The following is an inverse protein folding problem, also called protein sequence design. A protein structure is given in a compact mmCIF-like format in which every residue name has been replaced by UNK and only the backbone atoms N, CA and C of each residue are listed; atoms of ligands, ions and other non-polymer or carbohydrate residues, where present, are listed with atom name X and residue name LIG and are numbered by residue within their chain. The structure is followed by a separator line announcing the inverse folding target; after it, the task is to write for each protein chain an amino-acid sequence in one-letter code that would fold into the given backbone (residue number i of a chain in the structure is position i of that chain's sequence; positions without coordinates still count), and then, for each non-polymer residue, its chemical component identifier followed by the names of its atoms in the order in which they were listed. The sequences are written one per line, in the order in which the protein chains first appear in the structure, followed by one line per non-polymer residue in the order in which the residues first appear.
data_IF_404520685255
#
_entry.id   IF_404520685255
#
_cell.length_a   1.000
_cell.length_b   1.000
_cell.length_c   1.000
_cell.angle_alpha   90.00
_cell.angle_beta   90.00
_cell.angle_gamma   90.00
#
_symmetry.space_group_name_H-M   'P 1'
#
loop_
_entity.id
_entity.type
_entity.pdbx_description
1 polymer ?
#
# COMPACT_ATOMS: atom_id res chain seq x y z
N UNK A 1 -16.76 29.09 -7.24
CA UNK A 1 -16.59 28.35 -5.52
C UNK A 1 -16.22 27.23 -6.21
N UNK A 2 -17.07 25.98 -6.30
CA UNK A 2 -16.76 24.78 -6.42
C UNK A 2 -15.89 24.17 -7.27
N UNK A 3 -15.15 25.14 -8.25
CA UNK A 3 -13.95 24.48 -9.17
C UNK A 3 -12.22 25.04 -8.57
N UNK A 4 -12.49 25.90 -7.34
CA UNK A 4 -11.30 26.44 -6.56
C UNK A 4 -11.16 25.58 -5.67
N UNK A 5 -12.58 24.88 -5.38
CA UNK A 5 -12.04 23.91 -4.24
C UNK A 5 -11.57 22.84 -4.61
N UNK A 6 -12.00 22.37 -5.76
CA UNK A 6 -11.46 21.12 -6.17
C UNK A 6 -9.92 21.57 -6.70
N UNK A 7 -9.34 22.38 -7.43
CA UNK A 7 -8.14 22.22 -7.38
C UNK A 7 -7.46 22.55 -6.40
N UNK A 8 -7.96 22.75 -4.84
CA UNK A 8 -7.17 22.78 -3.55
C UNK A 8 -7.05 21.37 -3.25
N UNK A 9 -8.20 20.76 -3.28
CA UNK A 9 -8.22 19.08 -2.87
C UNK A 9 -7.31 18.57 -3.86
N UNK A 10 -7.61 18.37 -5.20
CA UNK A 10 -6.54 17.66 -6.24
C UNK A 10 -4.73 18.42 -5.42
N UNK A 11 -4.32 19.45 -4.94
CA UNK A 11 -3.06 19.47 -4.88
C UNK A 11 -2.53 18.56 -3.38
N UNK A 12 -3.66 18.76 -2.42
CA UNK A 12 -3.97 17.64 -1.03
C UNK A 12 -3.50 16.33 -1.29
N UNK A 13 -4.86 16.06 -2.43
CA UNK A 13 -4.65 14.75 -2.61
C UNK A 13 -3.13 13.77 -3.17
N UNK A 14 -2.70 15.16 -4.45
CA UNK A 14 -1.13 15.01 -4.99
C UNK A 14 -0.34 14.88 -3.96
N UNK A 15 -0.06 15.44 -2.54
CA UNK A 15 0.76 15.22 -1.27
C UNK A 15 0.37 14.20 -0.22
N UNK A 16 -0.81 13.79 -0.26
CA UNK A 16 -1.45 12.84 0.55
C UNK A 16 -0.49 10.92 0.00
N UNK A 17 -0.50 11.10 -1.45
CA UNK A 17 0.15 9.92 -2.69
C UNK A 17 1.74 10.05 -1.92
N UNK A 18 2.37 10.61 -1.70
CA UNK A 18 3.79 10.02 -0.97
C UNK A 18 3.81 9.37 -0.11
N UNK A 19 5.16 9.17 0.49
CA UNK A 19 5.95 8.42 1.74
C UNK A 19 5.78 9.36 2.35
N UNK A 20 6.18 9.03 4.26
CA UNK A 20 6.86 9.85 4.63
C UNK A 20 7.97 10.75 4.59
N UNK A 21 8.84 9.61 3.81
CA UNK A 21 10.45 9.63 3.84
C UNK A 21 10.38 11.01 2.44
N UNK A 22 8.98 10.76 1.48
CA UNK A 22 9.17 11.74 0.22
C UNK A 22 8.77 13.02 1.06
N UNK A 23 7.56 12.96 1.92
CA UNK A 23 7.14 14.24 2.55
C UNK A 23 7.93 14.88 2.94
N UNK A 24 8.84 14.15 3.94
CA UNK A 24 10.31 15.25 4.68
C UNK A 24 10.82 15.52 3.86
N UNK A 25 11.72 15.01 2.34
CA UNK A 25 12.61 15.31 1.62
C UNK A 25 12.08 16.74 1.31
N UNK A 26 10.76 16.70 0.69
CA UNK A 26 9.81 17.99 -0.17
C UNK A 26 9.79 19.29 1.09
N UNK A 27 9.47 18.73 2.18
CA UNK A 27 9.22 20.13 3.16
C UNK A 27 11.22 20.29 3.67
N UNK A 28 11.98 19.68 3.70
CA UNK A 28 13.12 20.35 3.72
C UNK A 28 13.49 21.13 2.60
N UNK A 29 13.21 20.57 0.99
CA UNK A 29 13.59 21.69 0.06
C UNK A 29 13.06 22.88 0.33
N UNK A 30 11.94 22.99 0.82
CA UNK A 30 10.81 24.04 0.92
C UNK A 30 11.31 25.14 2.43
N UNK A 31 12.42 24.69 2.85
CA UNK A 31 12.61 25.00 4.40
C UNK A 31 11.48 24.89 5.35
N UNK A 32 10.17 24.38 5.49
CA UNK A 32 9.39 23.99 6.26
C UNK A 32 9.91 22.95 7.35
N UNK A 33 9.17 22.67 8.55
CA UNK A 33 8.76 22.02 9.65
C UNK A 33 8.79 20.38 9.10
N UNK A 34 9.25 19.69 9.46
CA UNK A 34 9.56 18.04 9.09
C UNK A 34 8.88 17.19 10.62
N UNK A 35 8.11 17.76 11.13
CA UNK A 35 7.54 16.94 12.52
C UNK A 35 6.21 16.92 12.04
N UNK A 36 5.77 15.64 12.58
CA UNK A 36 3.71 15.45 12.35
C UNK A 36 3.99 14.29 11.59
N UNK A 37 2.23 13.76 11.49
CA UNK A 37 1.63 12.91 10.88
C UNK A 37 1.93 13.06 9.71
N UNK A 38 1.98 11.56 8.42
CA UNK A 38 1.83 11.96 7.01
C UNK A 38 0.94 12.89 6.75
N UNK A 39 -0.31 13.27 7.13
CA UNK A 39 -1.45 14.25 6.95
C UNK A 39 -0.74 15.48 7.06
N UNK A 40 -0.66 15.30 8.23
CA UNK A 40 -0.01 16.85 8.80
C UNK A 40 0.64 17.18 7.99
N UNK A 41 2.02 16.48 7.44
CA UNK A 41 2.81 17.14 6.23
C UNK A 41 2.78 17.39 5.24
N UNK A 42 1.92 16.28 4.63
CA UNK A 42 0.81 16.79 3.35
C UNK A 42 0.74 18.15 3.27
N UNK A 43 -0.62 18.25 4.51
CA UNK A 43 -1.21 19.07 4.71
C UNK A 43 -0.32 20.49 4.43
N UNK A 44 0.29 21.01 5.12
CA UNK A 44 1.64 21.69 4.92
C UNK A 44 2.15 22.13 3.48
N UNK A 45 2.94 20.86 3.01
CA UNK A 45 3.04 21.50 1.54
C UNK A 45 2.02 21.64 0.81
N UNK A 46 1.17 21.28 0.54
CA UNK A 46 -0.47 21.73 0.21
C UNK A 46 -0.50 23.07 0.52
N UNK A 47 -0.65 23.46 1.92
CA UNK A 47 -1.24 24.69 2.03
C UNK A 47 0.37 25.76 1.77
N UNK A 48 1.39 25.74 1.20
CA UNK A 48 2.38 26.52 1.09
C UNK A 48 2.55 26.56 -0.53
N UNK A 49 2.12 25.07 -1.15
CA UNK A 49 2.01 25.43 -2.90
C UNK A 49 0.89 26.26 -3.07
N UNK A 50 -0.55 26.30 -2.32
CA UNK A 50 -1.53 27.13 -2.63
C UNK A 50 -1.60 28.08 -2.60
N UNK A 51 -0.54 28.70 -1.16
CA UNK A 51 -0.19 30.39 -0.85
C UNK A 51 1.00 30.77 -1.77
N UNK A 52 1.96 29.90 -2.09
CA UNK A 52 3.14 30.15 -2.98
C UNK A 52 2.82 30.55 -4.95
N UNK A 53 1.98 29.62 -5.50
CA UNK A 53 1.47 29.72 -6.76
C UNK A 53 -0.24 30.27 -6.69
N UNK A 54 -0.24 31.09 -6.82
CA UNK A 54 -1.81 31.34 -7.00
C UNK A 54 -2.48 30.97 -8.40
N UNK A 55 -2.53 29.98 -8.06
CA UNK A 55 -4.24 29.66 -8.75
C UNK A 55 -4.68 30.78 -9.57
N UNK A 56 -4.39 30.88 -10.73
CA UNK A 56 -5.09 32.27 -11.84
C UNK A 56 -6.99 32.11 -11.82
N UNK A 57 -7.77 32.30 -11.26
CA UNK A 57 -9.08 32.45 -10.64
C UNK A 57 -9.51 32.79 -12.04
N UNK A 58 -10.04 32.16 -12.94
CA UNK A 58 -10.42 32.42 -13.57
C UNK A 58 -12.05 33.10 -14.18
N UNK A 59 -11.92 34.54 -13.37
CA UNK A 59 -13.10 35.35 -13.36
C UNK A 59 -11.98 36.74 -13.73
N UNK A 60 -11.70 36.90 -15.06
CA UNK A 60 -11.58 38.50 -15.52
C UNK A 60 -12.49 38.65 -16.82
N UNK A 61 -13.77 38.89 -16.35
CA UNK A 61 -14.41 39.75 -17.22
C UNK A 61 -15.26 40.61 -16.18
N UNK A 62 -15.22 42.19 -16.61
CA UNK A 62 -16.22 43.23 -16.48
C UNK A 62 -15.80 44.24 -15.32
N UNK A 63 -15.25 44.97 -15.14
CA UNK A 63 -15.18 46.45 -14.07
C UNK A 63 -14.71 47.43 -14.35
N UNK A 64 -14.46 48.22 -15.15
CA UNK A 64 -13.91 49.33 -14.97
C UNK A 64 -14.24 49.93 -13.96
N UNK A 65 -13.71 50.19 -13.30
CA UNK A 65 -13.61 51.42 -11.92
C UNK A 65 -11.77 51.84 -11.75
N UNK A 66 -12.42 53.45 -11.33
CA UNK A 66 -11.00 54.44 -11.76
C UNK A 66 -10.10 54.55 -10.25
N UNK A 67 -9.33 55.28 -10.67
CA UNK A 67 -8.26 55.06 -9.47
C UNK A 67 -8.72 56.58 -8.51
N UNK A 68 -8.31 55.53 -7.15
CA UNK A 68 -7.96 56.65 -6.07
C UNK A 68 -6.53 56.01 -5.32
N UNK A 69 -6.02 57.31 -4.85
CA UNK A 69 -4.26 57.21 -4.73
C UNK A 69 -3.61 56.27 -3.28
N UNK A 70 -3.26 55.81 -2.90
CA UNK A 70 -2.35 56.14 -2.12
C UNK A 70 -2.63 54.44 -0.53
N UNK A 71 -1.86 53.38 -1.21
CA UNK A 71 -0.67 52.88 -0.19
C UNK A 71 0.35 52.22 -0.90
N UNK A 72 1.28 52.36 0.06
CA UNK A 72 2.59 51.45 -0.79
C UNK A 72 2.73 49.98 -0.54
N UNK A 73 1.97 49.37 -1.75
CA UNK A 73 2.17 47.86 -1.78
C UNK A 73 2.26 47.05 -2.98
N UNK A 74 4.01 47.87 -3.06
CA UNK A 74 4.76 46.83 -4.29
C UNK A 74 6.30 46.47 -3.90
N UNK A 75 6.65 45.90 -3.26
CA UNK A 75 7.42 45.05 -3.24
C UNK A 75 7.68 43.94 -4.21
N UNK A 76 7.64 43.30 -5.26
CA UNK A 76 6.93 42.02 -6.16
C UNK A 76 7.61 41.31 -4.76
N UNK A 77 6.42 40.09 -4.71
CA UNK A 77 7.60 38.82 -3.85
C UNK A 77 8.12 37.72 -4.63
N UNK A 78 9.71 38.23 -4.19
CA UNK A 78 10.72 37.32 -5.09
C UNK A 78 9.98 35.92 -5.37
N UNK A 79 9.75 35.43 -6.61
CA UNK A 79 9.02 33.89 -7.28
C UNK A 79 9.90 33.01 -6.26
N UNK A 80 9.69 32.24 -5.63
CA UNK A 80 10.83 31.30 -5.29
C UNK A 80 11.08 30.24 -6.48
N UNK A 81 12.17 29.77 -7.01
CA UNK A 81 12.87 29.93 -7.96
C UNK A 81 12.89 28.30 -8.46
N UNK A 82 11.76 27.96 -8.92
CA UNK A 82 11.75 26.86 -9.82
C UNK A 82 12.86 25.97 -9.34
N UNK A 83 12.75 24.57 -8.68
CA UNK A 83 13.81 23.69 -8.82
C UNK A 83 14.00 23.66 -9.72
N UNK A 84 15.32 23.48 -10.77
CA UNK A 84 16.39 22.75 -11.84
C UNK A 84 15.43 21.46 -12.20
N UNK A 85 15.01 21.51 -13.33
CA UNK A 85 14.64 20.37 -13.97
C UNK A 85 15.41 18.91 -13.62
N UNK A 86 17.23 19.15 -13.01
CA UNK A 86 17.81 18.58 -13.18
C UNK A 86 17.49 17.84 -11.97
N UNK A 87 17.42 18.52 -10.90
CA UNK A 87 16.70 18.35 -9.28
C UNK A 87 15.73 17.75 -9.33
N UNK A 88 14.49 18.37 -9.99
CA UNK A 88 13.83 17.39 -10.10
C UNK A 88 13.60 15.93 -10.69
N UNK A 89 14.14 15.78 -11.99
CA UNK A 89 14.53 14.69 -12.26
C UNK A 89 15.60 13.75 -11.20
N UNK A 90 16.37 13.88 -10.61
CA UNK A 90 16.91 13.41 -9.40
C UNK A 90 15.94 13.01 -8.39
N UNK A 91 14.99 13.90 -7.52
CA UNK A 91 14.00 13.56 -6.82
C UNK A 91 12.94 12.51 -7.20
N UNK A 92 12.46 12.55 -8.63
CA UNK A 92 11.78 11.72 -9.10
C UNK A 92 12.46 10.41 -9.78
N UNK A 93 13.71 10.04 -9.73
CA UNK A 93 14.61 8.64 -9.29
C UNK A 93 14.38 8.00 -7.99
N UNK A 94 14.89 9.04 -7.09
CA UNK A 94 14.63 8.53 -5.83
C UNK A 94 13.41 8.13 -5.36
N UNK A 95 12.45 8.64 -5.91
CA UNK A 95 10.96 8.34 -5.73
C UNK A 95 10.76 7.14 -6.31
N UNK A 96 11.59 6.44 -7.55
CA UNK A 96 11.04 5.46 -7.81
C UNK A 96 9.95 5.28 -9.14
N UNK A 97 9.09 5.98 -8.85
CA UNK A 97 7.92 5.68 -9.72
C UNK A 97 7.86 6.52 -11.07
N UNK A 98 8.08 5.57 -12.19
CA UNK A 98 8.58 6.04 -13.66
C UNK A 98 7.10 6.61 -14.06
N UNK A 99 5.79 6.15 -13.64
CA UNK A 99 4.56 6.83 -14.16
C UNK A 99 4.41 8.09 -14.00
N UNK A 100 5.09 8.53 -11.83
CA UNK A 100 4.55 10.01 -11.85
C UNK A 100 5.02 11.07 -12.21
N UNK A 101 6.77 10.47 -12.62
CA UNK A 101 8.03 11.32 -13.24
C UNK A 101 7.12 11.63 -14.36
N UNK A 102 6.64 10.55 -15.26
CA UNK A 102 6.22 10.92 -16.53
C UNK A 102 4.91 11.92 -16.90
N UNK A 103 3.84 11.72 -15.46
CA UNK A 103 2.62 12.51 -15.64
C UNK A 103 2.85 14.04 -14.93
N UNK A 104 3.96 13.96 -14.28
CA UNK A 104 4.56 15.40 -13.88
C UNK A 104 5.43 16.14 -15.36
N UNK A 105 5.83 15.29 -16.22
CA UNK A 105 6.71 16.16 -17.50
C UNK A 105 7.98 15.88 -17.04
N UNK A 106 8.57 15.34 -15.76
CA UNK A 106 9.77 15.22 -15.56
C UNK A 106 10.85 14.18 -16.27
N UNK A 107 11.86 14.35 -16.58
CA UNK A 107 12.76 13.23 -16.93
C UNK A 107 13.55 12.66 -16.10
N UNK A 108 13.14 11.50 -16.70
CA UNK A 108 13.50 9.98 -15.06
C UNK A 108 14.97 9.19 -15.97
N UNK A 109 15.38 8.27 -15.51
CA UNK A 109 16.37 8.02 -15.99
C UNK A 109 15.84 5.92 -15.24
N UNK A 110 14.84 6.11 -15.08
CA UNK A 110 14.12 4.95 -14.50
C UNK A 110 13.49 4.28 -15.77
N UNK A 111 14.17 2.86 -15.56
CA UNK A 111 13.53 2.02 -16.45
C UNK A 111 11.53 2.23 -17.22
N UNK A 112 11.61 2.15 -18.38
CA UNK A 112 10.07 1.97 -18.64
C UNK A 112 9.31 0.63 -18.21
N UNK A 113 8.13 1.02 -17.11
CA UNK A 113 7.83 -0.74 -16.46
C UNK A 113 7.06 -1.66 -18.04
N UNK A 114 7.26 -2.56 -17.94
CA UNK A 114 6.92 -3.91 -18.51
C UNK A 114 5.68 -3.52 -19.40
N UNK A 115 4.38 -2.87 -18.35
CA UNK A 115 2.82 -2.77 -18.84
C UNK A 115 3.17 -1.81 -20.01
N UNK A 116 3.81 -0.70 -19.90
CA UNK A 116 4.02 0.71 -20.96
C UNK A 116 5.02 0.22 -22.10
N UNK A 117 5.71 -0.79 -22.46
CA UNK A 117 6.14 -1.43 -23.65
C UNK A 117 5.32 -1.43 -24.41
N UNK A 118 3.85 -2.08 -24.52
CA UNK A 118 2.78 -2.21 -25.48
C UNK A 118 2.05 -1.14 -24.98
N UNK A 119 2.11 -0.16 -24.33
CA UNK A 119 0.95 1.60 -24.61
C UNK A 119 0.79 1.95 -26.01
N UNK A 120 -0.67 2.59 -26.16
CA UNK A 120 -0.60 3.17 -27.60
C UNK A 120 -0.69 4.68 -26.97
N UNK A 121 -0.81 5.49 -28.06
CA UNK A 121 -0.32 7.02 -28.07
C UNK A 121 -1.68 7.39 -27.18
N UNK A 122 -3.24 6.76 -26.81
CA UNK A 122 -3.97 6.85 -25.75
C UNK A 122 -3.89 7.10 -24.60
N UNK A 123 -2.85 5.74 -24.30
CA UNK A 123 -2.19 5.53 -22.70
C UNK A 123 -1.61 6.20 -22.51
N UNK A 124 -0.05 7.25 -23.16
CA UNK A 124 0.36 8.05 -23.20
C UNK A 124 -0.42 9.41 -22.44
N UNK A 125 -1.75 9.65 -23.46
CA UNK A 125 -2.20 10.97 -23.33
C UNK A 125 -2.87 10.91 -21.69
N UNK A 126 -3.25 9.23 -21.57
CA UNK A 126 -3.97 9.53 -20.57
C UNK A 126 -3.01 9.45 -19.01
N UNK A 127 -1.87 9.28 -19.32
CA UNK A 127 -0.93 9.27 -18.20
C UNK A 127 -0.55 10.48 -17.89
N UNK A 128 -0.77 11.48 -18.74
CA UNK A 128 -0.46 13.50 -18.62
C UNK A 128 -2.01 13.37 -17.55
N UNK A 129 -3.41 12.94 -17.81
CA UNK A 129 -4.12 13.62 -17.15
C UNK A 129 -4.77 14.58 -18.16
N UNK A 130 -4.66 15.23 -19.29
CA UNK A 130 -4.66 16.31 -19.79
C UNK A 130 -5.72 16.18 -21.09
N UNK A 131 -6.48 16.72 -21.15
CA UNK A 131 -7.72 16.52 -21.76
C UNK A 131 -7.47 16.51 -23.33
N UNK A 132 -7.07 17.61 -23.64
CA UNK A 132 -6.65 17.82 -24.92
C UNK A 132 -5.73 17.02 -25.76
N UNK A 133 -5.11 16.45 -25.25
CA UNK A 133 -4.09 15.21 -25.62
C UNK A 133 -4.69 14.10 -25.71
N UNK A 134 -5.65 13.89 -24.61
CA UNK A 134 -6.18 12.89 -24.86
C UNK A 134 -7.14 12.47 -26.19
N UNK A 135 -8.06 13.74 -25.65
CA UNK A 135 -8.70 14.31 -27.69
C UNK A 135 -8.39 14.04 -28.75
N UNK A 136 -6.89 14.56 -28.91
CA UNK A 136 -5.77 14.14 -30.17
C UNK A 136 -5.78 12.77 -30.53
N UNK A 137 -5.48 12.70 -29.13
CA UNK A 137 -5.03 10.48 -29.76
C UNK A 137 -6.16 10.07 -29.66
N UNK A 138 -7.40 10.11 -29.81
CA UNK A 138 -8.64 9.46 -30.49
C UNK A 138 -9.28 8.28 -29.35
N UNK A 139 -9.95 8.18 -27.96
CA UNK A 139 -9.98 7.02 -27.63
C UNK A 139 -10.61 5.55 -27.97
N UNK A 140 -11.67 6.25 -29.10
CA UNK A 140 -12.47 5.29 -29.92
C UNK A 140 -11.23 4.76 -30.87
N UNK A 141 -10.61 5.39 -31.65
CA UNK A 141 -9.55 4.98 -32.80
C UNK A 141 -8.33 4.02 -32.00
N UNK A 142 -7.77 4.54 -31.07
CA UNK A 142 -6.73 3.96 -30.02
C UNK A 142 -7.45 3.98 -28.45
N UNK A 143 -8.26 3.10 -28.65
CA UNK A 143 -8.55 2.13 -27.06
C UNK A 143 -7.61 2.40 -26.13
N UNK A 144 -7.55 2.86 -25.32
CA UNK A 144 -6.86 2.97 -23.82
C UNK A 144 -6.46 1.52 -23.24
N UNK A 145 -5.84 1.36 -22.48
CA UNK A 145 -5.20 -0.14 -22.23
C UNK A 145 -5.50 -0.52 -20.51
N UNK A 146 -5.48 -1.37 -20.70
CA UNK A 146 -5.79 -1.91 -18.30
C UNK A 146 -5.00 -0.89 -17.91
N UNK A 147 -3.57 -1.11 -18.41
CA UNK A 147 -2.31 0.43 -17.87
C UNK A 147 -3.06 1.60 -17.10
N UNK A 148 -3.37 1.93 -18.51
CA UNK A 148 -4.28 3.35 -18.33
C UNK A 148 -5.42 3.74 -17.45
N UNK A 149 -5.83 2.53 -17.76
CA UNK A 149 -7.26 2.59 -16.50
C UNK A 149 -7.06 2.46 -15.34
N UNK A 150 -6.00 1.62 -14.66
CA UNK A 150 -5.67 1.57 -13.23
C UNK A 150 -4.97 3.03 -13.27
N UNK A 151 -3.83 3.39 -14.06
CA UNK A 151 -3.46 5.17 -13.81
C UNK A 151 -4.14 5.59 -13.39
N UNK A 152 -5.04 6.33 -14.07
CA UNK A 152 -6.25 7.39 -14.09
C UNK A 152 -6.88 7.04 -12.72
N UNK A 153 -7.58 5.94 -12.30
CA UNK A 153 -7.67 5.77 -10.96
C UNK A 153 -6.64 5.97 -9.80
N UNK A 154 -5.50 5.43 -9.68
CA UNK A 154 -4.24 5.77 -9.34
C UNK A 154 -4.05 6.87 -8.89
N UNK A 155 -3.92 8.14 -10.28
CA UNK A 155 -3.35 9.50 -10.10
C UNK A 155 -5.10 10.44 -10.05
N UNK A 156 -6.41 9.54 -9.49
CA UNK A 156 -7.01 10.40 -9.07
C UNK A 156 -7.43 11.23 -10.42
N UNK A 157 -7.41 11.12 -11.52
CA UNK A 157 -7.97 11.95 -12.71
C UNK A 157 -9.36 11.88 -13.12
N UNK A 158 -10.46 12.33 -11.88
CA UNK A 158 -11.49 12.19 -11.98
C UNK A 158 -11.78 13.03 -13.25
N UNK A 159 -11.48 14.38 -14.01
CA UNK A 159 -11.48 14.89 -15.12
C UNK A 159 -11.58 14.07 -16.19
N UNK A 160 -10.38 12.95 -16.43
CA UNK A 160 -9.91 12.01 -17.40
C UNK A 160 -11.61 10.76 -16.97
N UNK A 161 -11.78 10.63 -15.89
CA UNK A 161 -12.64 9.46 -15.96
C UNK A 161 -13.99 10.25 -16.19
N UNK A 162 -14.46 11.50 -15.93
CA UNK A 162 -15.77 12.03 -16.55
C UNK A 162 -15.84 12.37 -18.19
N UNK A 163 -14.70 13.03 -18.96
CA UNK A 163 -14.53 12.83 -20.30
C UNK A 163 -14.94 11.75 -21.08
N UNK A 164 -13.89 10.59 -20.18
CA UNK A 164 -14.42 9.19 -20.87
C UNK A 164 -15.63 8.57 -20.49
N UNK A 165 -16.31 8.78 -20.02
CA UNK A 165 -17.89 8.76 -19.68
C UNK A 165 -18.58 9.16 -20.44
N UNK A 166 -18.75 10.86 -20.52
CA UNK A 166 -19.88 11.10 -21.43
C UNK A 166 -19.38 11.40 -22.75
N UNK A 167 -18.20 11.62 -23.10
CA UNK A 167 -18.00 11.56 -24.98
C UNK A 167 -17.57 9.79 -25.51
N UNK A 168 -17.15 8.89 -24.34
CA UNK A 168 -16.38 7.65 -24.77
C UNK A 168 -17.25 6.68 -23.59
N UNK A 169 -18.42 6.29 -23.69
CA UNK A 169 -19.03 5.95 -22.97
C UNK A 169 -18.76 4.19 -23.27
N UNK A 170 -18.57 3.69 -24.51
CA UNK A 170 -18.41 2.34 -24.19
C UNK A 170 -17.08 1.87 -24.10
N UNK A 171 -16.12 2.92 -24.43
CA UNK A 171 -14.62 2.40 -24.19
C UNK A 171 -14.03 3.25 -22.80
N UNK A 172 -15.30 3.92 -21.72
CA UNK A 172 -15.02 3.42 -20.43
C UNK A 172 -15.79 2.19 -20.17
N UNK A 173 -16.67 1.66 -20.70
CA UNK A 173 -17.60 0.91 -19.21
C UNK A 173 -16.42 -0.63 -20.35
N UNK A 174 -15.61 -0.33 -21.28
CA UNK A 174 -14.68 -1.61 -21.99
C UNK A 174 -13.55 -1.54 -20.77
N UNK A 175 -12.73 -0.57 -20.18
CA UNK A 175 -11.81 -0.01 -19.34
C UNK A 175 -12.12 -0.22 -17.98
N UNK A 176 -13.18 -0.82 -17.09
CA UNK A 176 -13.83 -0.26 -16.62
C UNK A 176 -14.73 -1.33 -16.18
N UNK A 177 -14.64 -2.18 -16.65
CA UNK A 177 -15.37 -4.08 -16.28
C UNK A 177 -15.09 -4.64 -14.93
N UNK A 178 -16.17 -5.41 -14.30
CA UNK A 178 -16.24 -6.13 -13.17
C UNK A 178 -15.39 -5.30 -12.19
N UNK A 179 -16.08 -4.13 -11.28
CA UNK A 179 -15.93 -3.20 -10.39
C UNK A 179 -14.82 -2.77 -10.40
N UNK A 180 -13.42 -2.78 -11.32
CA UNK A 180 -12.26 -2.35 -11.07
C UNK A 180 -12.44 -0.66 -11.18
N UNK A 181 -12.96 -0.05 -11.14
CA UNK A 181 -12.83 1.70 -10.93
C UNK A 181 -12.93 1.37 -9.60
N UNK A 182 -13.62 1.09 -8.53
CA UNK A 182 -14.47 1.07 -7.58
C UNK A 182 -13.62 0.40 -6.15
N UNK A 183 -12.54 -0.83 -6.97
CA UNK A 183 -11.84 -2.09 -6.01
C UNK A 183 -10.18 -0.93 -6.29
N UNK A 184 -9.84 -0.57 -7.53
CA UNK A 184 -8.53 0.38 -7.51
C UNK A 184 -8.60 1.62 -7.14
N UNK A 185 -9.47 2.24 -6.59
CA UNK A 185 -9.64 3.71 -6.30
C UNK A 185 -9.45 3.26 -4.68
N UNK A 186 -10.16 2.09 -4.09
CA UNK A 186 -9.94 1.78 -2.95
C UNK A 186 -8.60 1.52 -2.38
N UNK A 187 -7.73 0.48 -3.06
CA UNK A 187 -6.73 0.07 -3.39
C UNK A 187 -5.50 1.26 -2.94
N UNK A 188 -5.41 2.31 -3.80
CA UNK A 188 -5.14 3.51 -3.59
C UNK A 188 -5.53 4.65 -3.15
N UNK A 189 -6.50 4.18 -1.77
CA UNK A 189 -6.74 5.80 -1.08
C UNK A 189 -7.93 6.51 -1.97
N UNK A 190 -8.17 6.58 -3.64
CA UNK A 190 -9.10 7.58 -3.68
C UNK A 190 -10.30 8.09 -3.29
N UNK A 191 -10.59 8.48 -2.85
CA UNK A 191 -12.10 8.79 -2.10
C UNK A 191 -12.47 10.11 -3.32
N UNK A 192 -12.25 11.07 -3.57
CA UNK A 192 -12.84 11.46 -4.91
C UNK A 192 -13.34 10.64 -5.81
N UNK A 193 -12.13 9.96 -6.68
CA UNK A 193 -13.02 8.97 -7.68
C UNK A 193 -14.11 7.94 -7.03
N UNK A 194 -14.12 7.58 -5.93
CA UNK A 194 -15.00 6.37 -5.42
C UNK A 194 -16.46 7.90 -5.04
N UNK A 195 -16.02 8.91 -4.95
CA UNK A 195 -17.45 9.79 -4.91
C UNK A 195 -17.99 10.36 -5.74
N UNK A 196 -16.90 10.41 -6.95
CA UNK A 196 -17.08 10.57 -8.16
C UNK A 196 -17.98 9.19 -8.98
N UNK A 197 -17.68 8.06 -8.72
CA UNK A 197 -18.78 6.91 -9.12
C UNK A 197 -19.61 6.98 -8.43
N UNK A 198 -19.61 6.80 -6.93
CA UNK A 198 -20.95 6.30 -6.44
C UNK A 198 -21.98 7.88 -7.36
N UNK A 199 -21.47 9.08 -7.62
CA UNK A 199 -22.15 10.15 -7.60
C UNK A 199 -23.07 9.22 -9.25
N UNK A 200 -21.65 9.33 -10.00
CA UNK A 200 -22.25 8.77 -11.51
C UNK A 200 -23.48 7.57 -11.57
N UNK A 201 -22.95 6.45 -10.96
CA UNK A 201 -23.91 5.19 -10.06
C UNK A 201 -25.35 5.64 -9.41
N UNK A 202 -25.18 6.78 -9.30
CA UNK A 202 -26.74 6.94 -8.44
C UNK A 202 -27.37 7.95 -9.70
N UNK A 203 -26.55 8.90 -10.41
CA UNK A 203 -27.55 9.48 -11.86
C UNK A 203 -27.87 8.16 -12.85
N UNK A 204 -26.33 7.55 -13.37
CA UNK A 204 -26.59 6.44 -14.50
C UNK A 204 -26.66 4.88 -13.76
N UNK A 205 -27.84 4.64 -12.86
CA UNK A 205 -28.04 3.22 -12.76
C UNK A 205 -28.04 2.28 -13.66
N UNK A 206 -28.22 2.35 -14.67
CA UNK A 206 -28.50 1.12 -16.02
C UNK A 206 -27.01 1.16 -16.66
N UNK A 207 -26.25 2.63 -15.90
CA UNK A 207 -25.12 2.45 -17.14
C UNK A 207 -23.62 2.10 -16.43
N UNK A 208 -23.65 2.09 -14.75
CA UNK A 208 -22.94 1.69 -13.95
C UNK A 208 -23.90 1.18 -12.58
N UNK A 209 -23.52 -0.28 -12.86
CA UNK A 209 -24.82 -0.85 -11.93
C UNK A 209 -23.56 -1.27 -10.56
N UNK A 210 -24.81 -1.32 -9.47
CA UNK A 210 -24.23 -1.55 -8.01
C UNK A 210 -23.39 -2.80 -8.12
N UNK A 211 -22.30 -2.40 -7.09
CA UNK A 211 -21.23 -2.83 -7.16
C UNK A 211 -21.64 -4.37 -6.61
N UNK A 212 -20.98 -5.62 -6.66
CA UNK A 212 -21.18 -6.98 -6.05
C UNK A 212 -20.80 -6.62 -4.88
N UNK A 213 -21.40 -7.70 -3.76
CA UNK A 213 -20.84 -7.68 -1.85
C UNK A 213 -19.44 -7.97 -2.24
N UNK A 214 -18.79 -8.90 -3.50
CA UNK A 214 -17.44 -9.36 -3.27
C UNK A 214 -16.77 -8.24 -3.71
N UNK A 215 -17.01 -7.61 -4.65
CA UNK A 215 -16.32 -6.58 -5.01
C UNK A 215 -15.87 -5.29 -4.11
N UNK A 216 -17.17 -5.29 -3.49
CA UNK A 216 -16.74 -4.56 -1.95
C UNK A 216 -16.01 -5.06 -1.07
N UNK A 217 -16.27 -6.57 -0.33
CA UNK A 217 -15.03 -6.86 -0.11
C UNK A 217 -13.91 -7.06 -0.61
N UNK A 218 -13.04 -7.47 -1.84
CA UNK A 218 -12.19 -7.36 -2.19
C UNK A 218 -11.79 -5.17 -2.34
N UNK A 219 -12.19 -4.59 -2.33
CA UNK A 219 -12.42 -3.43 -2.51
C UNK A 219 -11.53 -2.66 -0.51
N UNK A 220 -12.97 -3.43 0.60
CA UNK A 220 -12.34 -3.10 1.67
C UNK A 220 -10.89 -3.88 2.22
N UNK A 221 -10.85 -5.26 1.68
CA UNK A 221 -9.67 -5.91 2.08
C UNK A 221 -8.47 -5.34 1.58
N UNK A 222 -8.47 -4.94 0.14
CA UNK A 222 -7.61 -4.09 -0.39
C UNK A 222 -6.94 -3.12 0.33
N UNK A 223 -8.28 -2.12 0.58
CA UNK A 223 -8.01 -0.92 0.98
C UNK A 223 -7.36 -1.29 2.83
N UNK A 224 -7.54 -2.41 3.15
CA UNK A 224 -7.07 -2.42 4.79
C UNK A 224 -5.50 -2.88 4.39
N UNK A 225 -5.03 -3.51 3.06
CA UNK A 225 -3.58 -4.19 3.05
C UNK A 225 -2.81 -3.03 2.95
N UNK A 226 -3.21 -1.99 2.09
CA UNK A 226 -2.48 -1.08 1.35
C UNK A 226 -2.74 0.12 2.62
N UNK A 227 -3.05 0.31 3.55
CA UNK A 227 -3.31 1.46 4.69
C UNK A 227 -4.31 2.50 4.70
N UNK A 228 -4.95 2.11 3.61
CA UNK A 228 -5.93 3.14 3.17
C UNK A 228 -7.22 3.26 4.20
N UNK A 229 -6.87 4.50 5.07
CA UNK A 229 -8.27 4.35 6.48
C UNK A 229 -9.07 5.45 5.32
N UNK A 230 -9.05 6.46 4.77
CA UNK A 230 -9.78 7.05 4.23
C UNK A 230 -10.59 6.71 3.23
N UNK A 231 -10.34 5.42 2.80
CA UNK A 231 -11.41 4.59 1.60
C UNK A 231 -12.18 3.46 2.46
N UNK A 232 -11.58 2.83 3.64
CA UNK A 232 -12.46 2.66 5.16
C UNK A 232 -13.31 3.31 5.43
N UNK A 233 -13.05 4.53 5.83
CA UNK A 233 -14.39 5.82 6.12
C UNK A 233 -15.44 6.05 5.38
N UNK A 234 -14.73 5.62 3.91
CA UNK A 234 -15.45 6.26 2.91
C UNK A 234 -16.85 5.29 2.61
N UNK A 235 -15.95 3.80 2.50
CA UNK A 235 -16.69 2.50 2.34
C UNK A 235 -18.42 2.54 3.30
N UNK A 236 -17.59 2.53 5.08
CA UNK A 236 -18.44 2.65 5.80
C UNK A 236 -19.75 3.94 5.93
N UNK A 237 -19.56 4.75 5.40
CA UNK A 237 -20.20 6.12 5.05
C UNK A 237 -21.09 6.16 3.80
N UNK A 238 -20.65 5.26 3.23
CA UNK A 238 -21.15 5.02 1.51
C UNK A 238 -22.67 4.86 1.24
N UNK A 239 -23.23 4.37 2.40
CA UNK A 239 -24.76 3.56 2.48
C UNK A 239 -24.69 2.30 1.52
N UNK A 240 -23.40 2.02 0.64
CA UNK A 240 -23.43 0.82 0.17
C UNK A 240 -23.21 -0.62 1.29
N UNK A 241 -23.31 -1.72 1.31
CA UNK A 241 -23.31 -2.95 2.11
C UNK A 241 -21.89 -2.76 2.24
N UNK A 242 -21.35 -2.63 3.96
CA UNK A 242 -20.00 -2.73 4.26
C UNK A 242 -19.76 -4.60 4.42
N UNK A 243 -19.15 -5.01 3.05
CA UNK A 243 -18.68 -6.28 3.10
C UNK A 243 -17.23 -6.55 3.22
N UNK A 244 -16.48 -7.49 4.13
CA UNK A 244 -15.21 -7.81 3.94
C UNK A 244 -14.96 -8.89 4.67
N UNK A 245 -13.73 -9.35 3.99
CA UNK A 245 -13.15 -10.85 4.62
C UNK A 245 -12.41 -10.83 6.19
N UNK A 246 -11.62 -12.07 6.41
CA UNK A 246 -10.46 -12.66 7.23
C UNK A 246 -9.55 -11.60 6.22
N UNK A 247 -9.23 -11.30 5.36
CA UNK A 247 -8.08 -11.12 4.39
C UNK A 247 -7.97 -9.37 4.54
N UNK A 248 -8.83 -8.39 5.26
CA UNK A 248 -8.54 -7.44 5.51
C UNK A 248 -7.66 -7.04 6.98
N UNK A 249 -7.65 -8.07 7.69
CA UNK A 249 -6.85 -7.89 9.40
C UNK A 249 -5.84 -8.69 8.97
N UNK A 250 -5.99 -9.90 8.65
CA UNK A 250 -4.52 -10.04 8.08
C UNK A 250 -3.40 -9.78 7.11
N UNK A 251 -4.26 -9.42 6.00
CA UNK A 251 -3.06 -8.31 4.57
C UNK A 251 -2.51 -6.68 5.70
N UNK A 252 -3.58 -6.34 6.72
CA UNK A 252 -3.30 -5.14 7.47
C UNK A 252 -1.83 -5.86 8.50
N UNK A 253 -2.21 -6.49 9.27
CA UNK A 253 -1.09 -7.50 10.07
C UNK A 253 0.52 -7.71 9.02
N UNK A 254 0.02 -8.59 7.94
CA UNK A 254 1.29 -8.84 7.25
C UNK A 254 1.79 -7.92 6.32
N UNK A 255 1.30 -6.21 6.48
CA UNK A 255 2.07 -5.32 5.63
C UNK A 255 1.75 -4.42 6.67
N UNK A 256 2.35 -4.59 8.07
CA UNK A 256 2.01 -4.10 9.47
C UNK A 256 1.52 -2.83 9.28
N UNK A 257 0.25 -2.24 9.16
CA UNK A 257 -0.79 -1.71 8.35
C UNK A 257 -1.52 -0.84 10.30
N UNK A 258 -0.74 -0.44 11.39
CA UNK A 258 -1.26 0.04 12.76
C UNK A 258 -2.17 0.64 12.97
N UNK A 259 -2.54 1.02 11.84
CA UNK A 259 -3.13 2.53 11.76
C UNK A 259 -4.93 2.05 11.21
N UNK A 260 -4.62 1.13 10.23
CA UNK A 260 -6.08 0.24 10.22
C UNK A 260 -6.33 -0.67 11.08
N UNK A 261 -5.26 -1.28 11.79
CA UNK A 261 -6.20 -1.77 12.55
C UNK A 261 -6.22 -1.36 13.84
N UNK A 262 -5.91 -0.16 14.09
CA UNK A 262 -6.41 0.90 15.41
C UNK A 262 -8.30 1.73 14.65
N UNK A 263 -8.10 1.49 13.30
CA UNK A 263 -9.38 2.10 12.44
C UNK A 263 -10.58 0.91 13.12
N UNK A 264 -10.22 -0.67 12.56
CA UNK A 264 -10.75 -1.48 12.91
C UNK A 264 -11.05 -1.53 14.37
N UNK A 265 -10.49 -2.04 15.49
CA UNK A 265 -10.64 -1.54 16.82
C UNK A 265 -11.65 -0.81 17.02
N UNK A 266 -11.54 0.39 16.77
CA UNK A 266 -11.81 1.72 16.76
C UNK A 266 -13.84 1.40 16.48
N UNK A 267 -14.24 1.00 15.29
CA UNK A 267 -15.24 0.73 14.72
C UNK A 267 -16.01 -0.25 15.15
N UNK A 268 -15.36 -1.36 15.67
CA UNK A 268 -15.67 -2.65 16.28
C UNK A 268 -16.19 -2.24 17.75
N UNK A 269 -15.61 -1.27 18.80
CA UNK A 269 -15.96 -0.87 19.79
C UNK A 269 -16.77 0.13 19.72
N UNK A 270 -17.28 1.06 18.60
CA UNK A 270 -17.86 2.40 18.45
C UNK A 270 -19.61 1.69 18.15
N UNK A 271 -20.55 2.10 19.44
CA UNK A 271 -21.78 2.04 19.57
C UNK A 271 -22.31 2.42 18.17
N UNK A 272 -21.95 3.36 17.46
CA UNK A 272 -23.12 3.44 16.44
C UNK A 272 -22.61 2.54 15.15
N UNK A 273 -21.35 1.92 15.00
CA UNK A 273 -21.14 0.77 13.80
C UNK A 273 -21.11 -0.70 14.79
N UNK A 274 -20.43 -0.42 15.92
CA UNK A 274 -20.66 -1.94 16.02
C UNK A 274 -19.90 -2.88 15.27
N UNK A 275 -18.83 -3.11 14.49
CA UNK A 275 -18.52 -3.45 13.35
C UNK A 275 -17.97 -4.66 13.81
N UNK A 276 -18.55 -6.12 13.65
CA UNK A 276 -17.96 -7.28 13.46
C UNK A 276 -16.59 -7.46 13.24
N UNK A 277 -15.87 -7.81 14.07
CA UNK A 277 -14.07 -8.34 13.69
C UNK A 277 -14.22 -9.86 13.16
N UNK A 278 -13.68 -10.30 11.77
CA UNK A 278 -13.43 -10.88 11.52
C UNK A 278 -11.64 -11.49 11.30
N UNK A 279 -11.48 -12.07 12.41
CA UNK A 279 -10.17 -12.23 13.10
C UNK A 279 -9.89 -13.52 12.26
N UNK A 280 -9.03 -13.49 11.50
CA UNK A 280 -8.04 -14.89 10.89
C UNK A 280 -7.30 -15.14 11.63
N UNK A 281 -6.00 -15.68 10.60
CA UNK A 281 -4.66 -16.01 11.17
C UNK A 281 -3.80 -14.39 11.26
N UNK A 282 -4.42 -13.74 11.69
CA UNK A 282 -2.95 -12.61 11.69
C UNK A 282 -2.44 -12.37 12.85
N UNK A 283 -1.74 -12.77 13.59
CA UNK A 283 -0.41 -13.50 14.15
C UNK A 283 0.35 -14.39 13.66
N UNK A 284 -0.23 -15.15 13.01
CA UNK A 284 0.48 -16.01 11.60
C UNK A 284 0.86 -14.93 10.30
N UNK A 285 0.20 -14.27 10.08
CA UNK A 285 0.83 -13.86 8.62
C UNK A 285 1.53 -12.29 9.30
N UNK A 286 1.79 -11.78 10.02
CA UNK A 286 2.44 -11.24 11.16
C UNK A 286 3.48 -11.41 11.08
N UNK A 287 3.82 -12.82 11.77
CA UNK A 287 5.08 -13.82 11.64
C UNK A 287 5.95 -13.44 10.80
N UNK A 288 4.36 -14.70 10.00
CA UNK A 288 5.50 -14.39 8.73
C UNK A 288 6.52 -13.87 8.01
N UNK A 289 5.29 -12.34 8.26
CA UNK A 289 6.05 -10.82 7.28
C UNK A 289 7.39 -10.65 8.00
N UNK A 290 7.44 -10.72 9.54
CA UNK A 290 8.28 -10.49 10.31
C UNK A 290 7.69 -9.03 11.06
N UNK A 291 6.79 -8.62 11.42
CA UNK A 291 6.47 -7.71 11.49
C UNK A 291 6.05 -8.08 13.17
N UNK A 292 7.47 -7.36 13.98
CA UNK A 292 7.00 -7.45 15.18
C UNK A 292 5.82 -6.49 16.06
N UNK A 293 6.06 -5.34 15.67
CA UNK A 293 5.00 -3.67 15.96
C UNK A 293 3.56 -4.80 15.08
N UNK A 294 3.02 -5.42 14.52
CA UNK A 294 2.21 -5.88 14.55
C UNK A 294 1.23 -6.50 15.72
N UNK A 295 2.59 -7.92 16.02
CA UNK A 295 2.36 -8.75 17.03
C UNK A 295 2.21 -7.75 17.62
N UNK A 296 3.05 -6.60 18.46
CA UNK A 296 2.72 -6.28 19.77
C UNK A 296 0.97 -5.68 19.79
N UNK A 297 1.07 -5.15 19.07
CA UNK A 297 -0.48 -4.32 18.98
C UNK A 297 -1.50 -5.35 19.45
N UNK A 298 -1.11 -6.51 18.48
CA UNK A 298 -2.31 -7.94 18.77
C UNK A 298 -2.46 -7.98 20.21
N UNK A 299 -1.04 -8.35 20.75
CA UNK A 299 -0.98 -8.45 22.20
C UNK A 299 -1.69 -8.23 23.38
N UNK A 300 -1.36 -6.36 22.83
CA UNK A 300 -1.82 -5.24 23.48
C UNK A 300 -3.42 -5.06 23.35
N UNK A 301 -3.90 -5.89 22.25
CA UNK A 301 -5.56 -5.12 22.17
C UNK A 301 -6.58 -5.47 22.48
N UNK A 302 -6.43 -6.43 23.54
CA UNK A 302 -6.98 -7.09 24.58
C UNK A 302 -8.49 -7.85 23.28
N UNK A 303 -8.21 -7.84 21.81
CA UNK A 303 -8.98 -9.35 21.00
C UNK A 303 -7.76 -10.34 21.11
N UNK A 304 -8.93 -11.29 21.08
CA UNK A 304 -8.32 -12.41 21.04
C UNK A 304 -8.22 -13.00 19.53
N UNK A 305 -6.44 -12.69 19.25
CA UNK A 305 -6.03 -13.20 18.05
C UNK A 305 -6.05 -14.56 18.15
N UNK A 306 -6.30 -15.41 16.93
CA UNK A 306 -6.21 -16.61 16.58
C UNK A 306 -4.42 -16.99 16.05
N UNK A 307 -3.78 -18.23 16.47
CA UNK A 307 -2.20 -18.33 16.01
C UNK A 307 -2.11 -19.94 16.65
N UNK A 308 -1.86 -20.55 15.60
CA UNK A 308 -1.01 -21.56 15.80
C UNK A 308 0.52 -21.91 15.46
N UNK A 309 0.79 -23.76 14.92
CA UNK A 309 2.50 -23.36 14.79
C UNK A 309 2.79 -22.88 13.79
N UNK A 310 1.81 -22.69 12.72
CA UNK A 310 2.26 -21.63 11.47
C UNK A 310 3.00 -20.53 12.01
N UNK A 311 3.17 -19.96 12.96
CA UNK A 311 3.77 -18.43 13.22
C UNK A 311 4.75 -18.70 13.28
N UNK A 312 5.01 -19.96 14.59
CA UNK A 312 6.81 -19.97 14.55
C UNK A 312 7.26 -20.46 13.34
N UNK A 313 6.54 -21.25 12.74
CA UNK A 313 7.40 -22.61 11.96
C UNK A 313 7.45 -21.41 10.25
N UNK A 314 6.74 -20.41 9.75
CA UNK A 314 7.08 -19.73 9.16
C UNK A 314 7.90 -18.54 9.41
N UNK A 315 8.14 -18.17 10.31
CA UNK A 315 9.11 -17.20 11.25
C UNK A 315 10.01 -17.63 10.61
N UNK A 316 10.65 -19.45 10.63
CA UNK A 316 11.49 -19.96 11.02
C UNK A 316 11.83 -19.86 9.50
N UNK A 317 11.11 -20.70 8.66
CA UNK A 317 11.53 -20.41 7.62
C UNK A 317 12.00 -19.34 6.59
N UNK A 318 11.56 -18.11 7.25
CA UNK A 318 12.05 -16.63 6.70
C UNK A 318 12.48 -15.81 7.35
N UNK A 319 13.28 -16.59 7.75
CA UNK A 319 14.54 -16.00 8.91
C UNK A 319 14.54 -15.19 9.67
N UNK A 320 12.92 -15.06 10.07
CA UNK A 320 12.47 -13.94 11.06
C UNK A 320 13.10 -13.85 12.71
N UNK A 321 14.33 -14.13 13.02
CA UNK A 321 14.73 -14.06 14.29
C UNK A 321 13.70 -13.58 15.17
N UNK A 322 14.13 -12.02 14.95
CA UNK A 322 12.95 -10.78 15.33
C UNK A 322 12.06 -11.10 16.12
N UNK A 323 10.83 -12.09 15.42
CA UNK A 323 9.68 -12.46 15.50
C UNK A 323 10.28 -13.29 16.48
N UNK A 324 10.64 -14.57 16.19
CA UNK A 324 11.40 -15.72 17.42
C UNK A 324 11.27 -14.95 18.70
N UNK A 325 12.46 -13.98 18.17
CA UNK A 325 12.73 -13.73 19.76
C UNK A 325 11.42 -12.80 21.02
N UNK A 326 10.67 -11.94 20.15
CA UNK A 326 9.44 -11.30 20.57
C UNK A 326 8.40 -12.44 21.12
N UNK A 327 8.23 -14.12 20.49
CA UNK A 327 7.36 -14.79 21.11
C UNK A 327 7.59 -14.87 22.12
N UNK A 328 9.49 -15.41 22.22
CA UNK A 328 9.84 -15.87 23.72
C UNK A 328 9.42 -15.06 24.68
N UNK A 329 9.40 -13.88 24.49
CA UNK A 329 9.82 -12.66 25.60
C UNK A 329 7.67 -12.12 25.80
N UNK A 330 6.69 -12.40 24.65
CA UNK A 330 5.24 -12.10 25.00
C UNK A 330 4.84 -12.60 26.10
N UNK A 331 5.24 -13.64 26.91
CA UNK A 331 4.11 -14.32 27.69
C UNK A 331 2.91 -15.12 27.15
N UNK A 332 2.71 -15.07 25.74
CA UNK A 332 1.49 -16.10 24.84
C UNK A 332 2.18 -17.51 24.95
N UNK A 333 1.36 -18.39 24.92
CA UNK A 333 1.84 -19.80 24.94
C UNK A 333 2.29 -20.00 23.34
N UNK A 334 3.21 -20.51 23.17
CA UNK A 334 4.08 -20.67 21.69
C UNK A 334 4.07 -22.41 21.67
N UNK A 335 2.94 -22.13 20.22
CA UNK A 335 2.83 -23.52 19.91
C UNK A 335 3.86 -23.80 18.27
N UNK A 336 4.74 -25.20 18.53
CA UNK A 336 5.90 -25.21 18.11
C UNK A 336 6.20 -26.75 17.81
N UNK A 337 6.54 -27.29 17.21
CA UNK A 337 7.14 -28.82 16.53
C UNK A 337 8.23 -28.88 15.74
N UNK A 338 8.29 -29.69 15.23
CA UNK A 338 9.78 -30.08 14.63
C UNK A 338 10.43 -29.47 12.79
N UNK A 339 8.38 -28.93 13.07
CA UNK A 339 8.76 -28.89 11.37
C UNK A 339 9.13 -27.09 11.54
N UNK A 340 9.27 -26.37 12.30
CA UNK A 340 10.51 -24.75 13.21
C UNK A 340 11.59 -25.19 12.26
N UNK A 341 12.54 -26.43 12.86
CA UNK A 341 13.79 -27.08 12.67
C UNK A 341 13.82 -27.24 11.19
N UNK A 342 13.14 -28.29 10.26
CA UNK A 342 12.74 -28.72 8.88
C UNK A 342 12.45 -27.64 8.40
N UNK A 343 12.14 -26.32 8.71
CA UNK A 343 11.53 -25.33 7.90
C UNK A 343 12.90 -24.64 7.09
N UNK A 344 13.76 -24.19 9.01
CA UNK A 344 15.15 -23.31 8.44
C UNK A 344 15.60 -23.94 7.86
N UNK A 345 16.12 -25.29 8.00
CA UNK A 345 17.09 -26.21 7.32
C UNK A 345 16.73 -26.06 5.60
N UNK A 346 15.63 -26.31 5.18
CA UNK A 346 14.91 -26.07 4.14
C UNK A 346 14.96 -24.68 3.20
N UNK A 347 15.24 -23.74 4.44
CA UNK A 347 15.59 -22.64 3.65
C UNK A 347 16.82 -22.04 3.99
N UNK A 348 17.43 -22.68 4.43
CA UNK A 348 18.95 -22.12 4.97
C UNK A 348 19.14 -20.81 5.65
N UNK A 349 18.41 -21.39 7.26
CA UNK A 349 18.49 -20.33 7.81
C UNK A 349 18.89 -20.42 9.25
N UNK A 350 20.86 -20.70 9.35
CA UNK A 350 21.18 -21.18 10.48
C UNK A 350 21.30 -20.10 11.39
N UNK A 351 20.92 -18.64 11.62
CA UNK A 351 20.12 -18.20 11.96
C UNK A 351 19.46 -17.95 12.85
N UNK A 352 18.36 -19.01 12.45
CA UNK A 352 17.26 -19.67 13.04
C UNK A 352 17.60 -20.49 14.24
N UNK A 353 18.60 -21.41 13.14
CA UNK A 353 18.97 -22.62 13.69
C UNK A 353 19.48 -22.16 14.77
N UNK A 354 20.53 -21.55 15.14
CA UNK A 354 21.45 -21.18 16.07
C UNK A 354 20.36 -20.65 17.52
N UNK A 355 19.27 -19.90 16.44
CA UNK A 355 18.52 -18.93 18.23
C UNK A 355 17.31 -20.21 18.64
N UNK A 356 17.03 -21.29 17.81
CA UNK A 356 16.43 -22.60 18.63
C UNK A 356 16.99 -22.74 19.74
N UNK A 357 18.67 -23.39 19.09
CA UNK A 357 19.34 -23.83 20.01
C UNK A 357 19.43 -23.11 21.29
N UNK A 358 19.77 -22.05 21.13
CA UNK A 358 20.05 -20.79 22.46
C UNK A 358 18.60 -20.71 23.27
N UNK A 359 17.56 -21.11 22.66
CA UNK A 359 16.73 -20.57 23.25
C UNK A 359 15.89 -21.39 24.84
N UNK A 360 16.37 -22.65 24.51
CA UNK A 360 16.19 -23.72 25.38
C UNK A 360 15.14 -24.13 25.38
N UNK A 361 14.27 -23.78 23.89
CA UNK A 361 13.17 -24.57 24.35
C UNK A 361 13.28 -26.02 24.02
N UNK A 362 12.41 -26.76 24.63
CA UNK A 362 12.47 -28.65 24.26
C UNK A 362 11.92 -28.80 22.90
N UNK A 363 12.68 -28.74 21.68
CA UNK A 363 11.92 -28.60 20.85
C UNK A 363 12.96 -30.04 20.04
N UNK A 364 11.75 -31.19 19.90
CA UNK A 364 12.71 -32.25 18.38
C UNK A 364 12.90 -32.53 17.59
N UNK A 365 13.96 -32.98 16.61
CA UNK A 365 13.71 -33.69 15.49
C UNK A 365 13.88 -35.01 14.94
N UNK A 366 14.27 -35.38 14.50
CA UNK A 366 14.57 -36.39 13.67
C UNK A 366 15.95 -36.12 12.61
N UNK A 367 16.57 -36.68 12.34
CA UNK A 367 17.87 -36.47 11.66
C UNK A 367 17.67 -37.06 10.15
N UNK A 368 16.36 -37.86 9.69
CA UNK A 368 15.94 -38.18 8.42
C UNK A 368 15.43 -36.63 7.89
N UNK A 369 13.98 -36.38 8.73
CA UNK A 369 13.52 -35.09 8.46
C UNK A 369 14.38 -33.81 7.94
N UNK A 370 15.93 -33.97 8.81
CA UNK A 370 16.71 -32.81 8.52
C UNK A 370 17.30 -32.76 7.48
N UNK A 371 17.63 -34.22 6.81
CA UNK A 371 18.23 -34.87 6.07
C UNK A 371 17.74 -34.51 4.56
N UNK A 372 16.37 -34.89 4.74
CA UNK A 372 15.19 -34.50 3.62
C UNK A 372 14.93 -33.04 3.18
N UNK A 373 14.76 -32.33 4.61
CA UNK A 373 15.15 -30.85 4.22
C UNK A 373 16.20 -30.14 3.41
N UNK A 374 17.13 -30.63 3.60
CA UNK A 374 18.60 -30.19 3.24
C UNK A 374 18.67 -30.93 1.97
N UNK A 375 18.47 -31.86 1.40
CA UNK A 375 18.03 -32.00 0.03
C UNK A 375 17.33 -31.32 -0.86
N UNK A 376 16.06 -31.16 -0.52
CA UNK A 376 15.28 -30.17 -0.74
C UNK A 376 15.41 -28.45 -0.95
N UNK A 377 16.57 -28.35 -0.66
CA UNK A 377 16.95 -26.88 0.25
C UNK A 377 17.10 -26.09 -1.03
N UNK A 378 15.97 -25.11 -0.54
CA UNK A 378 16.46 -23.88 -1.84
C UNK A 378 17.48 -22.72 -1.67
N UNK A 379 18.24 -22.96 -2.83
CA UNK A 379 19.51 -22.29 -2.60
C UNK A 379 21.01 -23.19 -2.47
N UNK A 380 20.67 -24.39 -1.60
CA UNK A 380 21.85 -25.08 -1.76
C UNK A 380 21.93 -25.61 -0.16
N UNK A 381 21.53 -24.99 0.96
CA UNK A 381 21.16 -25.45 2.14
C UNK A 381 22.50 -25.63 2.70
N UNK A 382 23.67 -25.56 2.01
CA UNK A 382 24.88 -25.55 2.58
C UNK A 382 25.36 -24.98 4.44
N UNK A 383 24.95 -23.43 4.17
CA UNK A 383 24.91 -23.21 5.91
C UNK A 383 24.00 -24.03 6.59
N UNK A 384 22.88 -23.92 6.13
CA UNK A 384 22.21 -25.16 7.55
C UNK A 384 22.52 -26.38 7.58
N UNK A 385 23.39 -27.19 6.70
CA UNK A 385 24.28 -28.37 6.72
C UNK A 385 25.17 -28.25 7.24
N UNK A 386 26.11 -26.94 7.53
CA UNK A 386 27.25 -27.12 7.73
C UNK A 386 26.93 -26.94 9.40
N UNK A 387 26.16 -26.16 9.52
CA UNK A 387 25.61 -25.67 11.42
C UNK A 387 25.02 -26.96 11.79
N UNK A 388 23.85 -27.80 11.64
CA UNK A 388 24.06 -29.25 12.08
C UNK A 388 25.29 -29.98 12.13
N UNK A 389 26.22 -29.95 11.54
CA UNK A 389 27.65 -30.75 11.55
C UNK A 389 28.38 -30.24 12.93
N UNK A 390 28.70 -28.84 12.67
CA UNK A 390 29.01 -28.11 14.13
C UNK A 390 28.13 -28.49 15.22
N UNK A 391 26.96 -29.30 15.25
CA UNK A 391 26.28 -29.26 16.43
C UNK A 391 26.69 -30.58 16.84
N UNK A 392 27.18 -31.79 16.55
CA UNK A 392 27.85 -33.11 15.95
C UNK A 392 26.42 -33.91 15.33
N UNK A 393 25.37 -33.27 14.41
CA UNK A 393 24.93 -34.35 13.40
C UNK A 393 25.66 -34.78 13.15
N UNK A 394 25.68 -36.40 12.76
CA UNK A 394 26.02 -37.56 11.81
C UNK A 394 25.19 -37.74 10.73
N UNK A 395 25.15 -37.24 9.58
CA UNK A 395 24.27 -37.45 8.27
C UNK A 395 24.89 -38.99 8.00
N UNK A 396 25.98 -39.22 7.85
CA UNK A 396 26.50 -40.82 7.55
C UNK A 396 26.10 -42.30 9.07
N UNK A 397 24.89 -41.85 10.00
CA UNK A 397 24.61 -42.95 10.90
C UNK A 397 23.51 -43.87 10.31
N UNK A 398 23.14 -44.54 11.05
CA UNK A 398 22.75 -45.82 10.33
C UNK A 398 21.27 -45.99 10.90
N UNK A 399 20.43 -46.61 10.39
CA UNK A 399 18.91 -46.36 10.42
C UNK A 399 18.26 -46.38 11.28
N UNK A 400 18.55 -46.75 12.81
CA UNK A 400 18.12 -46.58 13.70
C UNK A 400 18.28 -45.30 14.24
N UNK A 401 19.33 -44.74 14.07
CA UNK A 401 19.86 -43.40 14.42
C UNK A 401 18.93 -42.01 13.90
N UNK A 402 19.19 -42.31 12.65
CA UNK A 402 18.05 -41.62 11.78
C UNK A 402 17.30 -41.17 12.32
N UNK A 403 15.90 -42.30 12.55
CA UNK A 403 14.67 -42.28 13.24
C UNK A 403 14.14 -42.03 14.07
N UNK A 404 15.36 -42.31 15.09
CA UNK A 404 15.45 -41.94 16.28
C UNK A 404 14.59 -39.87 16.94
N UNK A 405 14.42 -39.97 17.45
CA UNK A 405 13.95 -38.51 18.26
C UNK A 405 14.81 -38.19 18.83
N UNK A 406 15.30 -37.11 18.56
CA UNK A 406 16.38 -36.12 19.48
C UNK A 406 15.72 -34.42 20.01
N UNK A 407 16.49 -34.57 20.97
CA UNK A 407 16.46 -33.01 21.33
C UNK A 407 17.36 -32.27 20.85
N UNK A 408 17.30 -30.84 20.43
CA UNK A 408 18.07 -29.69 19.82
C UNK A 408 19.02 -29.30 20.93
N UNK A 409 18.37 -28.97 22.44
CA UNK A 409 18.76 -28.48 23.95
C UNK A 409 18.40 -29.71 24.89
#
# INVERSE_FOLDING_TARGET
MASYDRSIEQVHEAYRRLTHEQLILFLKVRSLPTSGSDAELASRLAQFDIHTYHFPSKDGQSGRETPEEGHDASKPRARVPDLPVEVLAEIMDHVGDWELAKAVGVPTSLPQPIPWTRANPCDHAILTGYIPLIRAADPATNRPTKVSAVLAVRFSYVNVLEYLFTHHRSVFLSMYRDDLLPITASLHGRTAVLSWWKHTHTHHPDVISKPKPESIADAVDGASRNGQVASLDWWIDSGFPFEYTEAALESASAKNRIAVLDWWKEKSLSPHYRLPLKIGRVMDMASTAGHVEALEWWASSQLEPKYDRQALYHASCHGKVEVLQWWLGSGLQMIFDQEALTGASRHNRPEVLEWWDKSGLPIQYRMCDIEEALEDAIGGGEQAREWWRRKGVDFNANDKEWSKLQYLN
#
